data_IF_240001873447
#
_entry.id   IF_240001873447
#
_cell.length_a   1.000
_cell.length_b   1.000
_cell.length_c   1.000
_cell.angle_alpha   90.00
_cell.angle_beta   90.00
_cell.angle_gamma   90.00
#
_symmetry.space_group_name_H-M   'P 1'
#
loop_
_entity.id
_entity.type
_entity.pdbx_description
1 polymer ?
#
# COMPACT_ATOMS: atom_id res chain seq x y z
N UNK A 1 -22.48 12.22 -7.47
CA UNK A 1 -22.30 11.58 -6.08
C UNK A 1 -20.88 10.62 -6.03
N UNK A 2 -19.72 11.31 -5.17
CA UNK A 2 -18.54 10.51 -5.14
C UNK A 2 -18.40 9.21 -4.16
N UNK A 3 -18.62 8.22 -4.65
CA UNK A 3 -18.22 6.91 -4.05
C UNK A 3 -16.35 6.35 -4.11
N UNK A 4 -15.49 7.34 -3.70
CA UNK A 4 -14.42 7.20 -3.85
C UNK A 4 -14.12 6.26 -2.11
N UNK A 5 -14.51 6.63 -1.00
CA UNK A 5 -14.05 6.56 0.38
C UNK A 5 -13.92 5.32 0.62
N UNK A 6 -14.54 4.18 0.11
CA UNK A 6 -14.21 2.91 0.97
C UNK A 6 -13.45 1.57 0.65
N UNK A 7 -12.05 2.02 0.16
CA UNK A 7 -10.86 1.52 -0.38
C UNK A 7 -9.78 1.72 0.67
N UNK A 8 -9.80 2.89 1.14
CA UNK A 8 -8.77 3.25 2.45
C UNK A 8 -8.83 2.72 3.33
N UNK A 9 -10.37 2.52 3.73
CA UNK A 9 -10.31 2.28 5.29
C UNK A 9 -10.32 0.37 5.35
N UNK A 10 -10.36 -0.53 4.57
CA UNK A 10 -10.57 -1.74 4.64
C UNK A 10 -8.41 -2.16 4.77
N UNK A 11 -8.11 -1.25 4.31
CA UNK A 11 -6.54 -0.91 4.39
C UNK A 11 -6.18 -0.99 5.84
N UNK A 12 -6.56 -0.21 6.46
CA UNK A 12 -5.89 0.10 8.38
C UNK A 12 -6.48 -0.43 8.76
N UNK A 13 -7.46 -0.73 8.90
CA UNK A 13 -8.50 -1.98 9.45
C UNK A 13 -7.62 -3.62 9.89
N UNK A 14 -6.94 -3.58 8.94
CA UNK A 14 -6.27 -5.12 9.11
C UNK A 14 -5.24 -4.89 10.47
N UNK A 15 -4.56 -3.82 10.57
CA UNK A 15 -3.01 -3.31 11.64
C UNK A 15 -3.93 -3.50 12.62
N UNK A 16 -3.42 -3.93 13.84
CA UNK A 16 -3.38 -4.63 14.89
C UNK A 16 -3.24 -2.71 15.91
N UNK A 17 -1.98 -2.62 15.09
CA UNK A 17 -1.09 -1.53 16.24
C UNK A 17 -0.64 -0.60 15.17
N UNK A 18 -0.58 1.17 15.70
CA UNK A 18 0.09 2.43 15.10
C UNK A 18 1.63 2.51 15.90
N UNK A 19 2.45 2.56 15.32
CA UNK A 19 4.11 2.89 15.64
C UNK A 19 4.08 4.48 15.34
N UNK A 20 4.23 5.32 16.20
CA UNK A 20 5.12 6.23 15.92
C UNK A 20 5.68 7.28 16.04
N UNK A 21 6.73 8.04 15.06
CA UNK A 21 7.82 7.98 15.31
C UNK A 21 8.51 9.25 16.57
N UNK A 22 9.06 8.85 17.13
CA UNK A 22 9.47 9.75 18.16
C UNK A 22 9.94 11.23 17.79
N UNK A 23 10.14 11.55 16.28
CA UNK A 23 10.75 12.47 15.80
C UNK A 23 10.07 12.86 14.69
N UNK A 24 9.69 13.89 13.78
CA UNK A 24 9.24 14.11 12.61
C UNK A 24 10.49 14.60 12.05
N UNK A 25 10.59 14.21 10.87
CA UNK A 25 11.70 14.83 9.57
C UNK A 25 11.87 16.45 9.75
N UNK A 26 10.62 16.84 9.70
CA UNK A 26 10.71 18.71 9.27
C UNK A 26 10.94 18.91 11.15
N UNK A 27 11.25 18.27 12.41
CA UNK A 27 11.71 18.86 13.43
C UNK A 27 13.20 18.44 14.15
N UNK A 28 13.30 19.55 15.05
CA UNK A 28 14.94 19.57 15.14
C UNK A 28 15.41 17.87 16.57
N UNK A 29 14.24 17.73 17.43
CA UNK A 29 14.60 17.09 18.83
C UNK A 29 13.17 16.08 18.90
N UNK A 30 13.46 15.28 19.47
CA UNK A 30 11.65 14.15 19.88
C UNK A 30 10.81 14.59 20.64
N UNK A 31 10.24 14.87 19.75
CA UNK A 31 8.92 15.15 20.45
C UNK A 31 8.35 16.84 20.66
N UNK A 32 9.08 17.46 19.54
CA UNK A 32 9.41 18.81 19.72
C UNK A 32 7.90 19.45 19.45
N UNK A 33 7.83 20.14 20.59
CA UNK A 33 6.33 21.03 20.43
C UNK A 33 5.20 19.70 20.62
N UNK A 34 5.60 18.47 21.42
CA UNK A 34 4.57 17.78 21.34
C UNK A 34 3.86 16.95 20.57
N UNK A 35 4.37 17.12 19.50
CA UNK A 35 4.07 16.44 18.34
C UNK A 35 3.35 14.99 18.16
N UNK A 36 4.78 14.42 18.65
CA UNK A 36 4.29 12.72 18.48
C UNK A 36 3.35 11.98 19.57
N UNK A 37 3.91 12.62 20.76
CA UNK A 37 2.73 12.96 21.56
C UNK A 37 1.48 12.89 21.47
N UNK A 38 1.10 13.87 20.81
CA UNK A 38 -0.14 14.20 20.65
C UNK A 38 -0.64 13.07 18.77
N UNK A 39 0.37 12.95 18.38
CA UNK A 39 0.02 11.88 17.15
C UNK A 39 -0.57 10.78 17.99
N UNK A 40 0.26 10.34 18.58
CA UNK A 40 0.01 9.22 19.57
C UNK A 40 -1.23 9.17 20.16
N UNK A 41 -1.75 10.13 20.91
CA UNK A 41 -2.98 10.34 21.81
C UNK A 41 -4.50 10.27 20.61
N UNK A 42 -4.08 11.01 19.74
CA UNK A 42 -4.81 11.20 18.46
C UNK A 42 -5.26 9.38 18.09
N UNK A 43 -3.85 8.88 17.84
CA UNK A 43 -4.57 7.55 16.95
C UNK A 43 -5.13 6.44 18.55
N UNK A 44 -4.83 6.75 19.55
CA UNK A 44 -5.82 6.03 20.77
C UNK A 44 -6.94 6.77 20.74
N UNK A 45 -7.40 7.62 20.60
CA UNK A 45 -8.49 8.10 20.96
C UNK A 45 -9.22 7.87 20.07
N UNK A 46 -8.89 7.30 18.39
CA UNK A 46 -9.76 7.06 17.40
C UNK A 46 -9.72 5.36 17.22
N UNK A 47 -9.49 4.42 18.60
CA UNK A 47 -9.80 3.12 18.82
C UNK A 47 -8.43 2.65 18.13
N UNK A 48 -6.87 3.04 18.15
CA UNK A 48 -6.09 2.37 17.42
C UNK A 48 -5.62 1.89 18.76
N UNK A 49 -4.29 1.04 18.50
CA UNK A 49 -3.29 0.71 19.62
C UNK A 49 -2.00 1.48 19.34
N UNK A 50 -1.92 2.29 19.95
CA UNK A 50 -1.00 3.26 19.32
C UNK A 50 0.25 3.20 20.31
N UNK A 51 1.64 3.57 19.79
CA UNK A 51 2.87 3.11 20.33
C UNK A 51 3.84 4.68 20.30
N UNK A 52 4.49 5.27 20.86
CA UNK A 52 5.97 5.96 20.23
C UNK A 52 7.10 5.75 21.10
N UNK A 53 7.92 5.27 19.36
CA UNK A 53 9.62 4.73 19.71
C UNK A 53 10.70 5.69 20.58
N UNK A 54 11.30 4.96 21.19
CA UNK A 54 11.22 3.67 21.47
C UNK A 54 10.26 3.28 23.16
N UNK A 55 9.95 1.84 23.02
CA UNK A 55 9.36 1.54 23.65
C UNK A 55 9.26 0.18 23.89
N UNK A 56 9.04 -0.89 24.46
CA UNK A 56 9.00 -2.27 24.76
C UNK A 56 7.60 -2.34 23.85
N UNK A 57 7.36 -3.11 22.72
CA UNK A 57 6.55 -3.51 21.72
C UNK A 57 5.96 -4.97 22.65
N UNK A 58 4.50 -5.09 22.53
CA UNK A 58 3.75 -6.38 23.00
C UNK A 58 4.26 -7.54 21.84
N UNK A 59 4.68 -8.75 22.95
CA UNK A 59 4.67 -9.70 22.46
C UNK A 59 4.76 -10.26 20.75
N UNK A 60 3.77 -10.14 20.56
CA UNK A 60 2.92 -10.34 18.86
C UNK A 60 3.44 -9.28 18.45
N UNK A 61 3.82 -7.94 18.32
CA UNK A 61 3.88 -7.00 17.43
C UNK A 61 5.81 -7.52 17.22
N UNK A 62 6.32 -7.63 18.31
CA UNK A 62 8.00 -8.07 18.41
C UNK A 62 8.59 -9.31 17.51
N UNK A 63 7.21 -10.40 17.67
CA UNK A 63 7.68 -11.08 16.59
C UNK A 63 7.08 -10.95 15.34
N UNK A 64 6.26 -10.40 15.11
CA UNK A 64 5.19 -9.78 13.88
C UNK A 64 5.32 -8.27 13.74
N UNK A 65 5.89 -7.57 13.25
CA UNK A 65 6.00 -5.92 12.61
C UNK A 65 5.09 -5.70 11.66
N UNK A 66 4.50 -6.96 10.87
CA UNK A 66 3.84 -6.05 9.88
C UNK A 66 2.33 -6.61 10.76
N UNK A 67 2.07 -6.38 12.11
CA UNK A 67 0.77 -6.31 12.38
C UNK A 67 0.73 -4.76 12.77
N UNK A 68 1.58 -3.73 12.77
CA UNK A 68 1.82 -2.51 13.04
C UNK A 68 1.65 -1.63 11.88
N UNK A 69 0.87 -0.32 11.40
CA UNK A 69 1.33 0.65 10.70
C UNK A 69 2.52 1.73 11.14
N UNK A 70 3.48 2.02 10.63
CA UNK A 70 4.21 3.37 10.97
C UNK A 70 4.01 4.67 10.79
N UNK A 71 3.39 5.07 11.57
CA UNK A 71 2.55 6.87 11.50
C UNK A 71 4.44 7.65 11.47
N UNK A 72 3.80 8.63 10.16
CA UNK A 72 4.54 9.50 10.62
C UNK A 72 4.14 11.08 10.14
N UNK A 73 4.18 11.97 10.38
CA UNK A 73 3.53 13.64 10.09
C UNK A 73 4.53 14.12 9.15
N UNK A 74 3.83 14.40 8.06
CA UNK A 74 5.07 15.61 6.89
C UNK A 74 4.27 16.31 6.76
N UNK A 75 5.05 17.83 7.00
CA UNK A 75 5.24 18.80 6.59
C UNK A 75 5.52 19.25 5.28
N UNK A 76 4.13 19.95 4.78
CA UNK A 76 3.62 20.41 3.42
C UNK A 76 3.27 21.58 3.28
N UNK A 77 3.83 22.44 4.42
CA UNK A 77 3.23 23.93 4.50
C UNK A 77 3.76 25.13 3.88
N UNK A 78 2.79 26.18 3.64
CA UNK A 78 3.37 27.18 2.44
C UNK A 78 3.85 28.63 3.26
N UNK A 79 3.98 29.31 2.65
CA UNK A 79 4.58 30.99 3.20
C UNK A 79 3.93 31.20 4.52
N UNK A 80 2.37 30.96 4.54
CA UNK A 80 1.20 31.56 5.50
C UNK A 80 0.68 30.83 6.13
N UNK A 81 1.15 29.67 5.89
CA UNK A 81 0.23 28.58 6.68
C UNK A 81 0.54 27.17 6.77
N UNK A 82 0.98 26.92 7.88
CA UNK A 82 1.10 25.74 8.21
C UNK A 82 0.39 24.67 8.09
N UNK A 83 0.81 23.92 7.39
CA UNK A 83 0.10 22.01 6.34
C UNK A 83 0.53 21.24 6.85
N UNK A 84 -0.01 20.08 7.42
CA UNK A 84 0.44 18.75 7.89
C UNK A 84 -0.35 17.38 7.12
N UNK A 85 0.31 16.16 6.66
CA UNK A 85 -0.44 15.28 6.17
C UNK A 85 -0.16 14.21 7.25
N UNK A 86 -0.92 13.35 7.55
CA UNK A 86 -0.28 12.10 8.20
C UNK A 86 -0.16 10.87 7.40
N UNK A 87 1.24 10.16 7.79
CA UNK A 87 1.56 9.39 6.10
C UNK A 87 1.28 7.70 7.25
N UNK A 88 0.83 6.90 7.30
CA UNK A 88 0.87 5.49 7.72
C UNK A 88 1.25 4.61 6.17
N UNK A 89 2.29 4.24 6.82
CA UNK A 89 2.85 3.29 6.01
C UNK A 89 3.30 1.10 6.87
N UNK A 90 3.45 0.34 5.57
CA UNK A 90 3.75 -0.55 6.56
C UNK A 90 4.81 -1.31 6.86
N UNK A 91 5.42 -2.51 7.23
CA UNK A 91 6.17 -3.18 7.76
C UNK A 91 7.31 -3.08 6.05
N UNK A 92 6.99 -3.03 5.07
CA UNK A 92 7.80 -3.04 4.08
C UNK A 92 8.29 -1.63 3.26
N UNK A 93 7.92 -0.47 4.52
CA UNK A 93 7.74 1.16 3.90
C UNK A 93 7.17 1.51 2.65
N UNK A 94 5.92 0.37 2.20
CA UNK A 94 5.03 1.11 1.82
C UNK A 94 3.71 1.65 1.95
N UNK A 95 3.43 3.17 1.38
CA UNK A 95 2.17 4.15 2.05
C UNK A 95 0.84 3.20 1.95
N UNK A 96 0.29 3.16 2.69
CA UNK A 96 -0.50 2.60 2.46
C UNK A 96 -2.03 3.50 2.80
N UNK A 97 -1.81 4.68 3.41
CA UNK A 97 -2.62 6.22 3.92
C UNK A 97 -2.05 6.73 3.77
N UNK A 98 -2.77 8.23 3.19
CA UNK A 98 -2.27 9.35 3.57
C UNK A 98 -3.31 10.45 3.94
N UNK A 99 -3.10 10.84 5.27
CA UNK A 99 -4.38 11.62 5.49
C UNK A 99 -4.64 12.96 4.61
N UNK A 100 -6.03 13.72 4.89
CA UNK A 100 -6.23 14.76 4.29
C UNK A 100 -5.43 15.63 5.13
N UNK A 101 -5.21 17.02 4.44
CA UNK A 101 -4.32 17.87 4.64
C UNK A 101 -4.78 18.65 6.11
N UNK A 102 -4.06 18.67 7.11
CA UNK A 102 -4.65 19.11 8.25
C UNK A 102 -4.03 20.67 7.65
N UNK A 103 -4.50 22.09 8.47
CA UNK A 103 -4.04 23.77 8.06
C UNK A 103 -4.44 24.02 9.44
N UNK A 104 -3.16 24.85 9.76
CA UNK A 104 -3.17 26.42 10.56
C UNK A 104 -2.85 27.78 10.27
N UNK A 105 -3.21 28.42 10.97
CA UNK A 105 -2.85 29.72 10.63
C UNK A 105 -2.43 30.55 11.94
N UNK A 106 -1.91 30.00 12.68
CA UNK A 106 -1.47 30.41 14.21
C UNK A 106 -0.15 30.57 14.02
N UNK A 107 0.58 32.14 14.52
CA UNK A 107 1.49 32.11 14.31
C UNK A 107 2.77 31.29 15.07
N UNK A 108 2.44 30.48 16.54
CA UNK A 108 3.23 30.32 17.67
C UNK A 108 3.27 28.79 17.06
N UNK A 109 4.82 28.28 17.06
CA UNK A 109 5.18 27.35 16.42
C UNK A 109 4.28 25.39 16.74
N UNK A 110 4.43 25.68 17.91
CA UNK A 110 3.82 24.69 18.81
C UNK A 110 2.38 24.52 18.95
N UNK A 111 1.53 25.61 18.89
CA UNK A 111 0.10 26.08 18.17
C UNK A 111 -0.20 25.21 17.04
N UNK A 112 0.13 25.97 15.92
CA UNK A 112 0.39 25.90 14.78
C UNK A 112 0.25 24.37 14.34
N UNK A 113 1.17 24.04 14.70
CA UNK A 113 1.60 22.28 14.49
C UNK A 113 0.54 21.40 15.12
N UNK A 114 0.05 21.82 16.52
CA UNK A 114 -0.64 20.83 17.04
C UNK A 114 -2.27 20.85 16.43
N UNK A 115 -2.40 22.12 16.02
CA UNK A 115 -4.02 22.53 15.50
C UNK A 115 -4.14 22.18 14.31
N UNK A 116 -2.83 22.20 13.24
CA UNK A 116 -2.53 21.16 11.75
C UNK A 116 -2.83 19.93 12.27
N UNK A 117 -1.90 19.25 12.80
CA UNK A 117 -2.25 17.53 13.27
C UNK A 117 -3.45 17.17 13.61
N UNK A 118 -4.20 18.25 14.47
CA UNK A 118 -5.88 17.98 14.86
C UNK A 118 -6.71 17.86 13.96
N UNK A 119 -6.52 18.77 12.95
CA UNK A 119 -6.89 18.99 11.32
C UNK A 119 -6.96 17.77 10.77
N UNK A 120 -5.28 17.32 10.22
CA UNK A 120 -5.57 16.15 10.12
C UNK A 120 -6.16 14.68 10.12
N UNK A 121 -6.59 14.74 11.57
CA UNK A 121 -7.28 13.39 11.88
C UNK A 121 -8.75 14.04 11.87
N UNK A 122 -9.00 15.28 11.60
CA UNK A 122 -10.34 14.77 11.40
C UNK A 122 -10.66 14.22 9.84
N UNK A 123 -9.80 13.60 9.30
CA UNK A 123 -9.98 12.35 8.15
C UNK A 123 -11.32 11.38 9.02
N UNK A 124 -12.28 10.84 8.14
CA UNK A 124 -13.50 10.08 8.16
C UNK A 124 -12.64 8.64 8.66
N UNK A 125 -11.50 8.01 7.48
CA UNK A 125 -11.21 7.33 7.36
C UNK A 125 -10.60 6.61 8.85
N UNK A 126 -9.18 7.79 9.33
CA UNK A 126 -8.80 7.46 10.82
C UNK A 126 -10.13 7.26 11.59
N UNK A 127 -10.99 8.30 11.63
CA UNK A 127 -11.97 8.43 12.84
C UNK A 127 -13.05 6.86 12.73
N UNK A 128 -12.82 6.60 11.62
CA UNK A 128 -13.52 5.29 11.66
C UNK A 128 -13.08 3.36 11.65
N UNK A 129 -12.14 4.19 12.49
CA UNK A 129 -10.81 2.69 12.29
C UNK A 129 -11.52 2.39 13.20
N UNK A 130 -11.25 0.23 12.86
CA UNK A 130 -11.94 -0.72 13.26
C UNK A 130 -11.03 -1.79 13.35
N UNK A 131 -10.36 -2.59 14.58
CA UNK A 131 -9.55 -2.97 13.86
C UNK A 131 -10.45 -4.50 13.66
N UNK A 132 -9.74 -4.93 12.25
CA UNK A 132 -10.36 -6.59 11.89
C UNK A 132 -9.50 -7.62 11.58
N UNK A 133 -9.42 -8.22 12.61
CA UNK A 133 -8.22 -9.20 12.55
C UNK A 133 -8.18 -9.92 11.34
N UNK A 134 -7.43 -10.06 10.35
CA UNK A 134 -7.51 -10.65 9.18
C UNK A 134 -6.93 -12.24 9.64
N UNK A 135 -7.72 -13.11 9.55
CA UNK A 135 -7.69 -14.49 10.21
C UNK A 135 -6.58 -15.05 9.22
N UNK A 136 -5.56 -14.82 9.70
CA UNK A 136 -4.64 -15.68 8.89
C UNK A 136 -4.79 -17.32 10.01
N UNK A 137 -5.10 -17.87 8.53
CA UNK A 137 -5.56 -19.72 8.58
C UNK A 137 -4.14 -19.97 8.55
N UNK A 138 -3.30 -20.32 9.58
CA UNK A 138 -1.64 -20.72 9.19
C UNK A 138 -1.76 -22.36 8.29
N UNK A 139 -2.49 -22.67 7.50
CA UNK A 139 -2.94 -24.00 6.74
C UNK A 139 -3.62 -23.69 5.90
N UNK A 140 -3.92 -22.61 5.27
CA UNK A 140 -4.48 -22.36 3.94
C UNK A 140 -3.40 -21.93 2.80
N UNK A 141 -2.78 -22.75 2.18
CA UNK A 141 -2.61 -22.91 0.35
C UNK A 141 -4.20 -22.06 -0.27
N UNK A 142 -3.64 -21.22 -1.06
CA UNK A 142 -4.68 -20.04 -1.25
C UNK A 142 -5.95 -21.34 -1.83
N UNK A 143 -6.94 -21.82 -1.34
CA UNK A 143 -8.00 -21.96 -1.72
C UNK A 143 -8.55 -21.13 -2.62
N UNK A 144 -8.64 -21.54 -3.93
CA UNK A 144 -9.48 -20.65 -4.38
C UNK A 144 -11.02 -20.99 -4.28
N UNK A 145 -11.23 -19.94 -4.31
CA UNK A 145 -12.93 -20.06 -3.98
C UNK A 145 -13.69 -20.09 -4.94
N UNK A 146 -13.37 -20.84 -5.59
CA UNK A 146 -14.13 -21.37 -6.90
C UNK A 146 -15.77 -21.06 -6.68
N UNK A 147 -16.57 -19.51 -6.65
CA UNK A 147 -17.74 -19.88 -6.78
C UNK A 147 -17.65 -20.15 -7.93
N UNK A 148 -18.61 -21.67 -7.88
CA UNK A 148 -19.49 -22.13 -8.93
C UNK A 148 -20.12 -21.59 -9.79
N UNK A 149 -20.05 -20.50 -10.67
CA UNK A 149 -20.74 -20.61 -11.74
C UNK A 149 -20.96 -21.25 -12.41
N UNK A 150 -22.20 -21.72 -12.80
CA UNK A 150 -23.06 -22.60 -13.67
C UNK A 150 -21.83 -22.65 -14.97
N UNK A 151 -20.97 -23.82 -15.61
CA UNK A 151 -20.68 -24.20 -16.56
C UNK A 151 -21.36 -23.19 -18.04
N UNK A 152 -20.85 -22.19 -18.23
CA UNK A 152 -20.93 -22.05 -19.73
C UNK A 152 -19.52 -22.36 -20.32
N UNK A 153 -19.57 -23.34 -20.95
CA UNK A 153 -18.27 -24.16 -21.74
C UNK A 153 -17.20 -22.96 -21.97
N UNK A 154 -16.25 -22.62 -21.63
CA UNK A 154 -14.79 -21.88 -21.60
C UNK A 154 -14.22 -22.34 -22.98
N UNK A 155 -14.56 -22.17 -24.18
CA UNK A 155 -13.71 -22.30 -25.18
C UNK A 155 -12.63 -22.13 -24.71
N UNK A 156 -11.52 -23.34 -24.96
CA UNK A 156 -10.11 -23.00 -24.47
C UNK A 156 -9.24 -22.19 -25.85
N UNK A 157 -9.89 -20.70 -25.76
CA UNK A 157 -8.64 -20.06 -26.48
C UNK A 157 -7.63 -19.75 -26.25
N UNK A 158 -6.54 -20.60 -26.10
CA UNK A 158 -5.22 -20.51 -25.84
C UNK A 158 -4.87 -18.80 -25.68
N UNK A 159 -4.16 -18.78 -24.39
CA UNK A 159 -3.58 -17.80 -24.20
C UNK A 159 -2.08 -17.44 -24.75
N UNK A 160 -1.83 -17.87 -25.75
CA UNK A 160 -0.52 -18.03 -26.85
C UNK A 160 -0.15 -16.50 -26.91
N UNK A 161 1.19 -16.59 -26.82
CA UNK A 161 1.81 -14.98 -26.99
C UNK A 161 3.15 -15.32 -28.20
N UNK A 162 3.51 -14.90 -28.58
CA UNK A 162 4.75 -14.75 -29.72
C UNK A 162 5.29 -13.22 -29.39
N UNK A 163 6.89 -13.38 -28.83
CA UNK A 163 7.94 -12.52 -28.60
C UNK A 163 8.75 -12.36 -29.77
N UNK A 164 8.18 -10.85 -30.03
CA UNK A 164 8.99 -10.31 -31.02
C UNK A 164 9.94 -9.74 -30.89
N UNK A 165 10.88 -9.99 -31.38
CA UNK A 165 12.73 -9.22 -30.26
C UNK A 165 12.66 -7.39 -30.58
N UNK A 166 13.16 -6.68 -29.79
CA UNK A 166 13.23 -5.52 -29.49
C UNK A 166 14.74 -5.14 -28.68
N UNK A 167 15.11 -3.89 -29.18
CA UNK A 167 16.40 -3.31 -29.20
C UNK A 167 16.70 -4.35 -27.18
N UNK A 168 15.74 -4.06 -25.90
CA UNK A 168 15.92 -4.30 -24.93
C UNK A 168 15.13 -5.54 -24.33
N UNK A 169 14.56 -6.45 -25.41
CA UNK A 169 13.27 -6.89 -24.60
C UNK A 169 12.40 -7.70 -25.88
N UNK A 170 11.55 -7.75 -25.81
CA UNK A 170 10.80 -8.43 -26.76
C UNK A 170 9.13 -7.59 -26.21
N UNK A 171 8.72 -7.63 -27.68
CA UNK A 171 6.87 -7.45 -27.60
C UNK A 171 6.28 -8.35 -27.76
N UNK A 172 5.45 -9.04 -26.72
CA UNK A 172 4.43 -9.96 -26.55
C UNK A 172 3.27 -9.48 -27.48
N UNK A 173 2.91 -10.62 -28.58
CA UNK A 173 1.51 -10.21 -29.18
C UNK A 173 0.57 -11.47 -29.40
N UNK A 174 -0.87 -10.89 -29.49
CA UNK A 174 -1.49 -12.20 -29.69
C UNK A 174 -1.43 -12.88 -30.74
N UNK A 175 -2.58 -13.86 -31.30
CA UNK A 175 -2.85 -14.30 -32.72
C UNK A 175 -3.66 -13.39 -33.31
N UNK A 176 -4.18 -12.11 -33.02
CA UNK A 176 -4.78 -11.25 -33.43
C UNK A 176 -3.52 -9.90 -34.21
N UNK A 177 -2.40 -10.17 -34.55
CA UNK A 177 -1.47 -9.44 -33.94
C UNK A 177 -0.94 -7.86 -33.12
N UNK A 178 -2.04 -8.19 -32.25
CA UNK A 178 -2.42 -6.78 -31.34
C UNK A 178 -0.85 -7.00 -29.80
N UNK A 179 -0.46 -6.11 -29.49
CA UNK A 179 0.76 -5.90 -28.85
C UNK A 179 0.01 -6.08 -27.21
N UNK A 180 0.20 -6.91 -26.37
CA UNK A 180 -0.28 -7.53 -25.47
C UNK A 180 0.50 -6.83 -24.06
N UNK A 181 1.94 -6.78 -24.45
CA UNK A 181 2.63 -6.21 -22.99
C UNK A 181 4.53 -6.41 -24.05
N UNK A 182 5.06 -4.94 -23.79
CA UNK A 182 5.97 -5.10 -23.94
C UNK A 182 6.74 -5.04 -22.66
N UNK A 183 8.19 -5.91 -22.91
CA UNK A 183 8.81 -6.74 -21.68
C UNK A 183 10.42 -6.34 -22.02
N UNK A 184 10.86 -5.82 -20.64
CA UNK A 184 12.52 -5.63 -20.90
C UNK A 184 13.13 -6.59 -20.15
N UNK A 185 14.46 -7.34 -20.82
CA UNK A 185 15.57 -7.72 -20.26
C UNK A 185 16.01 -7.60 -18.87
N UNK A 186 15.87 -8.47 -17.65
CA UNK A 186 16.66 -8.43 -16.86
C UNK A 186 17.84 -9.14 -16.92
N UNK A 187 19.09 -9.49 -15.79
CA UNK A 187 19.86 -10.28 -15.68
C UNK A 187 19.07 -11.65 -15.26
N UNK A 188 18.07 -12.33 -15.28
CA UNK A 188 17.58 -14.01 -14.92
C UNK A 188 16.83 -14.20 -16.36
N UNK A 189 17.25 -15.20 -17.20
CA UNK A 189 16.91 -15.14 -18.39
C UNK A 189 14.94 -15.53 -18.38
N UNK A 190 14.94 -16.29 -17.16
CA UNK A 190 13.29 -16.14 -17.06
C UNK A 190 12.48 -15.06 -16.41
N UNK A 191 12.82 -13.98 -16.06
CA UNK A 191 12.39 -13.01 -15.43
C UNK A 191 12.92 -11.09 -15.87
N UNK A 192 11.65 -11.17 -16.63
CA UNK A 192 11.32 -9.96 -17.40
C UNK A 192 10.19 -8.67 -16.51
N UNK A 193 10.57 -7.45 -16.95
CA UNK A 193 9.43 -6.58 -16.84
C UNK A 193 8.89 -5.89 -17.46
N UNK A 194 7.53 -5.70 -16.83
CA UNK A 194 6.25 -5.26 -18.16
C UNK A 194 6.66 -3.76 -18.10
N UNK A 195 6.80 -3.32 -19.35
CA UNK A 195 7.42 -1.88 -19.80
C UNK A 195 6.18 -0.68 -19.34
N UNK A 196 4.65 -1.28 -19.65
CA UNK A 196 3.82 -0.17 -19.63
C UNK A 196 2.96 -0.47 -18.34
N UNK A 197 3.44 -1.21 -17.55
CA UNK A 197 2.67 -2.14 -16.28
C UNK A 197 3.82 -1.69 -15.34
N UNK A 198 3.19 -1.66 -13.54
CA UNK A 198 3.78 -2.26 -12.74
C UNK A 198 3.92 -3.13 -12.27
N UNK A 199 4.58 -4.50 -12.84
CA UNK A 199 4.37 -5.52 -12.62
C UNK A 199 5.78 -6.47 -13.66
N UNK A 200 6.05 -7.61 -13.78
CA UNK A 200 6.77 -8.68 -13.83
C UNK A 200 6.33 -9.86 -14.87
N UNK A 201 6.44 -10.33 -15.76
CA UNK A 201 6.52 -11.58 -16.71
C UNK A 201 7.79 -12.32 -15.66
N UNK A 202 7.07 -13.55 -15.22
CA UNK A 202 8.48 -14.65 -14.97
C UNK A 202 7.85 -16.00 -15.56
N UNK A 203 8.70 -16.97 -15.88
CA UNK A 203 8.57 -18.70 -15.84
C UNK A 203 8.43 -19.34 -14.36
N UNK A 204 7.07 -19.86 -14.78
CA UNK A 204 7.14 -21.08 -13.29
C UNK A 204 6.40 -22.21 -13.98
N UNK A 205 7.39 -23.24 -14.10
CA UNK A 205 7.10 -25.09 -14.78
C UNK A 205 7.04 -24.66 -16.26
N UNK A 206 6.27 -24.70 -16.68
CA UNK A 206 5.68 -24.58 -18.49
C UNK A 206 5.21 -23.66 -19.04
N UNK A 207 4.68 -22.83 -18.16
CA UNK A 207 3.89 -21.32 -18.00
C UNK A 207 4.43 -20.25 -17.70
N UNK A 208 4.30 -19.28 -18.09
CA UNK A 208 4.74 -17.62 -18.13
C UNK A 208 3.73 -16.96 -17.27
N UNK A 209 3.57 -16.41 -16.13
CA UNK A 209 3.06 -15.56 -15.14
C UNK A 209 3.26 -14.05 -15.61
N UNK A 210 2.00 -13.26 -15.91
CA UNK A 210 2.13 -12.17 -16.02
C UNK A 210 1.77 -11.35 -14.46
N UNK A 211 2.34 -11.49 -13.66
CA UNK A 211 2.14 -10.12 -12.26
C UNK A 211 2.09 -9.01 -12.59
N UNK A 212 0.92 -7.88 -12.39
CA UNK A 212 1.19 -6.62 -13.10
C UNK A 212 -0.10 -5.78 -11.58
N UNK A 213 0.07 -4.66 -11.23
CA UNK A 213 -1.22 -3.74 -11.07
C UNK A 213 -1.50 -2.85 -12.13
N UNK A 214 -2.88 -2.87 -11.89
CA UNK A 214 -4.01 -2.63 -12.50
C UNK A 214 -5.06 -1.79 -11.62
N UNK A 215 -5.67 -0.93 -11.48
CA UNK A 215 -6.08 0.08 -10.66
C UNK A 215 -5.78 -0.02 -9.08
N UNK A 216 -4.39 -0.64 -8.99
CA UNK A 216 -4.22 -0.46 -7.32
C UNK A 216 -4.36 -2.36 -7.01
N UNK A 217 -5.13 -2.78 -8.32
CA UNK A 217 -5.53 -4.30 -7.88
C UNK A 217 -4.40 -5.28 -8.61
N UNK A 218 -3.56 -6.27 -7.63
CA UNK A 218 -2.64 -7.49 -8.34
C UNK A 218 -3.36 -8.58 -9.38
N UNK A 219 -3.16 -8.19 -10.53
CA UNK A 219 -3.62 -9.01 -11.75
C UNK A 219 -2.65 -10.20 -11.83
N UNK A 220 -3.31 -11.05 -11.78
CA UNK A 220 -2.34 -12.18 -12.35
C UNK A 220 -3.01 -13.35 -13.49
N UNK A 221 -2.43 -13.14 -14.31
CA UNK A 221 -2.22 -14.10 -15.92
C UNK A 221 -1.48 -15.17 -16.16
N UNK A 222 -2.07 -16.35 -17.15
CA UNK A 222 -1.26 -17.31 -16.91
C UNK A 222 -0.91 -17.43 -18.86
N UNK A 223 0.21 -17.11 -19.47
CA UNK A 223 0.25 -17.17 -20.72
C UNK A 223 1.30 -18.69 -21.25
N UNK A 224 0.98 -18.85 -22.07
CA UNK A 224 2.52 -19.46 -23.10
C UNK A 224 2.66 -18.65 -23.74
N UNK A 225 4.03 -18.71 -24.20
CA UNK A 225 5.24 -17.42 -24.70
C UNK A 225 5.90 -18.32 -25.60
N UNK A 226 5.89 -17.84 -26.87
CA UNK A 226 6.70 -18.38 -27.66
C UNK A 226 7.70 -17.37 -28.04
N UNK A 227 8.98 -17.68 -27.71
CA UNK A 227 10.12 -16.40 -27.83
C UNK A 227 11.27 -17.27 -29.14
#
# INVERSE_FOLDING_TARGET
MSCFSFYGQHKINSYKYVVVDSRFDFLKSADQYQTSSLTKFLFNKFGFKAFLKPVNFPEDLKKERCLALYASVKNVSSMLTTKVNVELKDCNNQIIYTSIIGKSKEKKYKKTYQEAIRNAFKDPIVRNYSYTKKSINPATTPKVITKIVTAKKVSTAQNVLYAQATSNGFQLVDTTPKVVFSIMKTQQNTVFIIKDKNGILYQKDSNWIAEYYENNVLIKKIYQVKF
#
